data_IF_422330968792
#
_entry.id   IF_422330968792
#
_cell.length_a   1.000
_cell.length_b   1.000
_cell.length_c   1.000
_cell.angle_alpha   90.00
_cell.angle_beta   90.00
_cell.angle_gamma   90.00
#
_symmetry.space_group_name_H-M   'P 1'
#
loop_
_entity.id
_entity.type
_entity.pdbx_description
1 polymer ?
#
# COMPACT_ATOMS: atom_id res chain seq x y z
N UNK A 1 5.67 -7.62 21.69
CA UNK A 1 7.14 -7.60 21.37
C UNK A 1 7.66 -8.86 20.55
N UNK A 2 7.83 -7.93 19.41
CA UNK A 2 8.83 -9.44 18.93
C UNK A 2 10.16 -9.28 18.91
N UNK A 3 10.45 -10.19 19.16
CA UNK A 3 11.74 -11.15 19.54
C UNK A 3 12.15 -11.48 17.89
N UNK A 4 13.17 -10.55 17.25
CA UNK A 4 13.93 -10.84 16.16
C UNK A 4 14.61 -11.40 16.64
N UNK A 5 14.80 -12.79 16.31
CA UNK A 5 16.01 -13.36 16.75
C UNK A 5 16.73 -13.07 15.59
N UNK A 6 18.17 -12.46 15.53
CA UNK A 6 18.93 -11.96 14.71
C UNK A 6 19.58 -13.38 14.69
N UNK A 7 19.92 -13.38 13.66
CA UNK A 7 20.88 -14.85 13.50
C UNK A 7 22.41 -14.42 13.85
N UNK A 8 22.63 -15.84 14.12
CA UNK A 8 24.35 -15.29 14.63
C UNK A 8 25.20 -15.29 14.05
N UNK A 9 26.53 -14.51 13.79
CA UNK A 9 27.31 -14.17 13.19
C UNK A 9 27.43 -15.01 11.95
N UNK A 10 27.84 -16.52 12.60
CA UNK A 10 27.77 -17.83 11.62
C UNK A 10 27.04 -17.74 11.00
N UNK A 11 25.75 -17.85 10.71
CA UNK A 11 24.67 -18.04 9.91
C UNK A 11 24.69 -17.05 8.90
N UNK A 12 24.37 -15.50 9.57
CA UNK A 12 24.17 -14.41 8.96
C UNK A 12 25.64 -14.47 7.59
N UNK A 13 26.99 -15.17 7.86
CA UNK A 13 28.05 -15.04 7.55
C UNK A 13 27.61 -15.98 6.13
N UNK A 14 27.07 -17.26 6.84
CA UNK A 14 26.91 -18.16 5.92
C UNK A 14 25.56 -17.96 4.26
N UNK A 15 24.64 -17.05 5.09
CA UNK A 15 23.05 -16.61 4.47
C UNK A 15 24.50 -15.58 3.02
N UNK A 16 24.60 -15.13 3.81
CA UNK A 16 25.57 -13.89 2.59
C UNK A 16 27.12 -14.64 1.53
N UNK A 17 27.06 -15.74 1.84
CA UNK A 17 28.16 -16.65 1.14
C UNK A 17 27.12 -17.17 0.00
N UNK A 18 25.86 -17.51 0.60
CA UNK A 18 24.71 -18.36 -0.36
C UNK A 18 24.46 -17.62 -1.61
N UNK A 19 23.97 -16.47 -0.99
CA UNK A 19 23.28 -15.35 -1.93
C UNK A 19 24.88 -14.90 -2.87
N UNK A 20 25.80 -14.84 -2.44
CA UNK A 20 26.61 -14.25 -3.18
C UNK A 20 27.00 -15.05 -4.34
N UNK A 21 27.17 -16.44 -3.74
CA UNK A 21 27.17 -17.51 -4.88
C UNK A 21 25.95 -17.76 -5.93
N UNK A 22 24.82 -17.31 -6.15
CA UNK A 22 23.55 -17.37 -6.65
C UNK A 22 23.89 -15.79 -7.87
N UNK A 23 24.66 -14.90 -7.38
CA UNK A 23 25.13 -13.62 -8.07
C UNK A 23 26.41 -14.14 -8.87
N UNK A 24 27.44 -14.65 -8.21
CA UNK A 24 28.93 -15.37 -9.13
C UNK A 24 27.96 -16.54 -10.43
N UNK A 25 26.93 -17.26 -9.51
CA UNK A 25 26.62 -18.32 -10.61
C UNK A 25 25.99 -18.15 -12.01
N UNK A 26 25.99 -16.52 -12.67
CA UNK A 26 25.18 -15.82 -13.81
C UNK A 26 26.44 -16.52 -14.92
N UNK A 27 27.80 -15.53 -14.15
CA UNK A 27 28.68 -15.81 -15.16
C UNK A 27 28.58 -17.69 -16.00
N UNK A 28 28.84 -18.47 -14.49
CA UNK A 28 28.61 -20.14 -15.48
C UNK A 28 27.29 -20.54 -15.97
N UNK A 29 26.29 -19.81 -16.52
CA UNK A 29 25.01 -19.79 -17.02
C UNK A 29 24.38 -20.97 -15.68
N UNK A 30 24.38 -20.38 -14.49
CA UNK A 30 24.09 -21.41 -13.74
C UNK A 30 24.21 -22.98 -13.75
N UNK A 31 25.19 -23.39 -14.51
CA UNK A 31 25.55 -25.02 -14.37
C UNK A 31 26.11 -25.68 -12.87
N UNK A 32 26.50 -24.39 -11.80
CA UNK A 32 27.00 -25.04 -10.77
C UNK A 32 25.59 -25.67 -9.80
N UNK A 33 24.18 -24.77 -10.27
CA UNK A 33 23.11 -25.21 -9.45
C UNK A 33 22.60 -26.41 -10.16
N UNK A 34 22.69 -27.06 -11.82
CA UNK A 34 22.34 -27.97 -11.64
C UNK A 34 23.03 -29.60 -11.25
N UNK A 35 23.88 -29.61 -10.90
CA UNK A 35 24.81 -30.09 -9.93
C UNK A 35 23.51 -30.19 -8.58
N UNK A 36 23.35 -29.39 -8.10
CA UNK A 36 22.72 -29.16 -6.41
C UNK A 36 21.09 -30.16 -7.28
N UNK A 37 20.74 -31.34 -6.78
CA UNK A 37 19.85 -32.41 -7.11
C UNK A 37 18.81 -32.22 -5.58
N UNK A 38 19.49 -31.87 -4.52
CA UNK A 38 18.59 -31.49 -3.32
C UNK A 38 17.69 -30.25 -3.37
N UNK A 39 16.60 -31.22 -3.24
CA UNK A 39 15.45 -29.72 -3.31
C UNK A 39 15.31 -29.27 -2.06
N UNK A 40 15.42 -29.69 -0.83
CA UNK A 40 15.60 -28.37 0.52
C UNK A 40 16.67 -27.96 0.17
N UNK A 41 17.74 -28.12 0.28
CA UNK A 41 18.91 -27.30 -0.25
C UNK A 41 18.09 -26.09 -1.12
N UNK A 42 17.92 -26.43 -2.22
CA UNK A 42 17.04 -25.56 -3.27
C UNK A 42 16.09 -24.75 -3.11
N UNK A 43 15.20 -25.06 -1.83
CA UNK A 43 14.23 -24.55 -1.35
C UNK A 43 14.37 -23.31 -0.29
N UNK A 44 15.64 -23.88 0.94
CA UNK A 44 16.50 -23.13 1.24
C UNK A 44 16.95 -21.84 0.49
N UNK A 45 17.50 -22.17 -0.57
CA UNK A 45 18.48 -20.92 -1.50
C UNK A 45 17.24 -20.09 -1.78
N UNK A 46 16.06 -20.66 -2.19
CA UNK A 46 14.80 -19.94 -2.76
C UNK A 46 13.90 -18.80 -2.13
N UNK A 47 14.21 -19.40 -0.58
CA UNK A 47 13.66 -18.99 0.48
C UNK A 47 14.47 -17.92 1.05
N UNK A 48 15.76 -18.16 1.18
CA UNK A 48 16.96 -16.81 1.83
C UNK A 48 16.93 -15.69 0.75
N UNK A 49 17.06 -15.80 -0.68
CA UNK A 49 17.21 -14.91 -1.64
C UNK A 49 15.73 -14.22 -1.68
N UNK A 50 14.35 -14.66 -1.44
CA UNK A 50 13.41 -13.74 -1.35
C UNK A 50 13.46 -13.15 -0.30
N UNK A 51 13.81 -13.85 0.90
CA UNK A 51 13.62 -12.92 2.19
C UNK A 51 14.96 -11.45 2.34
N UNK A 52 15.97 -11.99 0.98
CA UNK A 52 16.73 -10.72 1.20
C UNK A 52 16.91 -9.81 0.11
N UNK A 53 16.06 -8.93 0.17
CA UNK A 53 15.26 -7.65 -0.90
C UNK A 53 16.73 -6.56 -1.42
N UNK A 54 17.33 -6.73 -0.14
CA UNK A 54 18.75 -5.94 -0.43
C UNK A 54 19.58 -6.41 -0.77
N UNK A 55 19.48 -7.90 -0.84
CA UNK A 55 20.81 -8.33 -2.12
C UNK A 55 20.57 -8.55 -3.31
N UNK A 56 21.54 -8.32 -4.07
CA UNK A 56 21.88 -8.39 -5.32
C UNK A 56 21.66 -9.83 -5.94
N UNK A 57 20.45 -10.36 -5.87
CA UNK A 57 20.52 -11.41 -6.35
C UNK A 57 19.61 -11.35 -7.70
N UNK A 58 20.31 -12.01 -8.81
CA UNK A 58 19.07 -11.51 -10.04
C UNK A 58 18.32 -11.96 -10.32
N UNK A 59 17.15 -11.21 -11.30
CA UNK A 59 15.88 -11.84 -11.78
C UNK A 59 16.31 -13.53 -12.43
N UNK A 60 17.35 -13.52 -13.35
CA UNK A 60 17.78 -14.81 -13.90
C UNK A 60 18.35 -15.82 -12.66
N UNK A 61 18.65 -15.86 -11.65
CA UNK A 61 18.62 -16.94 -10.92
C UNK A 61 17.28 -16.83 -9.99
N UNK A 62 16.43 -16.23 -9.51
CA UNK A 62 14.94 -16.35 -9.63
C UNK A 62 13.99 -17.21 -10.65
N UNK A 63 14.28 -16.67 -12.00
CA UNK A 63 13.67 -17.14 -13.22
C UNK A 63 14.53 -19.20 -13.49
N UNK A 64 15.81 -18.97 -12.82
CA UNK A 64 16.58 -20.42 -12.66
C UNK A 64 15.63 -21.24 -11.49
N UNK A 65 15.48 -20.70 -10.38
CA UNK A 65 14.99 -21.36 -9.11
C UNK A 65 13.87 -22.09 -9.08
N UNK A 66 13.26 -20.87 -9.86
CA UNK A 66 11.52 -20.63 -10.26
C UNK A 66 10.97 -21.95 -11.44
N UNK A 67 12.25 -22.74 -12.40
CA UNK A 67 12.03 -23.86 -13.36
C UNK A 67 12.21 -24.80 -12.80
N UNK A 68 12.56 -24.88 -11.28
CA UNK A 68 13.10 -26.30 -10.46
C UNK A 68 11.99 -26.07 -9.09
N UNK A 69 11.42 -25.34 -8.68
CA UNK A 69 10.24 -25.44 -7.53
C UNK A 69 9.30 -24.08 -8.01
N UNK A 70 7.74 -25.14 -7.72
CA UNK A 70 7.05 -23.96 -8.06
C UNK A 70 6.79 -22.82 -7.29
N UNK A 71 6.64 -21.55 -7.85
CA UNK A 71 6.39 -20.60 -6.68
C UNK A 71 5.44 -20.56 -5.84
N UNK A 72 4.12 -21.19 -6.35
CA UNK A 72 3.32 -21.81 -5.47
C UNK A 72 3.22 -22.57 -4.79
N UNK A 73 4.08 -23.37 -4.44
CA UNK A 73 4.77 -24.37 -3.56
C UNK A 73 4.94 -23.36 -2.17
N UNK A 74 4.73 -24.08 -0.71
CA UNK A 74 4.92 -23.84 0.51
C UNK A 74 6.21 -24.42 0.44
N UNK A 75 6.93 -23.71 1.15
CA UNK A 75 8.35 -24.18 1.38
C UNK A 75 8.69 -25.65 2.40
N UNK A 76 9.01 -26.74 2.15
CA UNK A 76 9.11 -27.41 3.35
C UNK A 76 10.46 -27.65 4.51
N UNK A 77 11.31 -26.53 4.05
CA UNK A 77 12.12 -25.72 4.88
C UNK A 77 12.13 -24.79 5.47
N UNK A 78 12.83 -24.28 6.72
CA UNK A 78 13.13 -23.22 7.13
C UNK A 78 11.74 -23.26 7.98
N UNK A 79 11.36 -21.81 9.52
CA UNK A 79 9.87 -21.47 10.05
C UNK A 79 9.35 -22.11 10.40
N UNK A 80 8.34 -22.53 11.20
CA UNK A 80 7.27 -23.11 10.77
C UNK A 80 6.22 -22.02 10.65
N UNK A 81 6.12 -20.83 10.60
CA UNK A 81 5.40 -19.76 9.94
C UNK A 81 5.55 -19.80 8.62
N UNK A 82 6.20 -20.44 7.75
CA UNK A 82 6.45 -20.43 6.57
C UNK A 82 5.98 -21.20 5.78
N UNK A 83 5.76 -22.30 6.83
CA UNK A 83 5.02 -23.96 6.04
C UNK A 83 3.70 -23.63 5.24
N UNK A 84 2.78 -22.68 5.36
CA UNK A 84 1.62 -22.68 4.92
C UNK A 84 1.37 -21.15 4.31
N UNK A 85 2.66 -20.61 3.49
CA UNK A 85 2.94 -19.79 2.40
C UNK A 85 3.87 -20.29 1.04
N UNK A 86 3.22 -19.93 0.25
CA UNK A 86 3.87 -20.36 -1.21
C UNK A 86 4.72 -19.15 -0.98
N UNK A 87 6.31 -19.45 -1.94
CA UNK A 87 7.26 -18.47 -1.81
C UNK A 87 6.70 -17.25 -2.93
N UNK A 88 5.49 -17.55 -3.86
CA UNK A 88 5.16 -15.95 -4.08
C UNK A 88 4.51 -15.04 -3.07
N UNK A 89 3.87 -15.75 -2.65
CA UNK A 89 3.07 -14.80 -1.59
C UNK A 89 4.64 -14.31 0.03
N UNK A 90 5.30 -15.10 -0.12
CA UNK A 90 6.40 -14.61 0.86
C UNK A 90 7.37 -13.53 -0.33
N UNK A 91 7.77 -13.89 -1.38
CA UNK A 91 8.40 -12.64 -2.15
C UNK A 91 7.15 -11.34 -1.95
N UNK A 92 6.02 -11.58 -1.28
CA UNK A 92 5.02 -10.25 -1.65
C UNK A 92 5.60 -9.78 -0.15
N UNK A 93 5.50 -10.45 0.55
CA UNK A 93 5.66 -10.60 2.20
C UNK A 93 6.76 -9.47 2.32
N UNK A 94 7.79 -9.75 1.49
CA UNK A 94 9.39 -9.22 1.95
C UNK A 94 9.35 -8.41 0.95
N UNK A 95 8.44 -7.35 -0.11
CA UNK A 95 8.52 -6.68 -1.06
C UNK A 95 9.74 -6.80 -2.06
N UNK A 96 9.81 -8.48 -2.46
CA UNK A 96 10.80 -8.37 -3.02
C UNK A 96 10.24 -8.53 -4.89
N UNK A 97 10.57 -7.45 -5.19
CA UNK A 97 9.96 -6.92 -6.81
C UNK A 97 10.52 -7.86 -7.85
N UNK A 98 11.95 -8.25 -7.64
CA UNK A 98 12.46 -8.78 -8.55
C UNK A 98 11.85 -10.13 -8.54
N UNK A 99 11.87 -11.22 -7.41
CA UNK A 99 11.07 -12.27 -7.34
C UNK A 99 10.20 -12.18 -8.26
N UNK A 100 9.35 -11.69 -7.41
CA UNK A 100 7.71 -11.15 -8.42
C UNK A 100 7.90 -11.06 -9.71
N UNK A 101 8.83 -10.16 -10.46
CA UNK A 101 8.86 -9.86 -12.10
C UNK A 101 9.61 -11.31 -12.39
N UNK A 102 10.29 -12.00 -11.90
CA UNK A 102 10.88 -13.46 -12.15
C UNK A 102 9.62 -14.61 -11.70
N UNK A 103 8.80 -14.68 -11.08
CA UNK A 103 7.54 -15.74 -10.74
C UNK A 103 6.62 -15.59 -11.19
N UNK A 104 6.33 -14.44 -12.88
CA UNK A 104 5.26 -13.91 -12.70
C UNK A 104 5.28 -14.10 -14.26
N UNK A 105 6.48 -14.94 -14.95
CA UNK A 105 5.90 -15.84 -15.68
C UNK A 105 4.94 -16.85 -15.53
N UNK A 106 4.87 -17.63 -14.32
CA UNK A 106 3.81 -18.56 -14.11
C UNK A 106 2.81 -18.63 -15.02
N UNK A 107 1.72 -17.26 -14.36
CA UNK A 107 0.86 -16.39 -15.00
C UNK A 107 0.35 -15.83 -16.18
N UNK A 108 1.38 -16.43 -16.62
CA UNK A 108 1.20 -16.30 -18.71
C UNK A 108 0.82 -17.09 -19.39
N UNK A 109 0.18 -16.67 -20.66
CA UNK A 109 -0.52 -18.13 -21.07
C UNK A 109 -1.63 -19.01 -20.55
N UNK A 110 -2.61 -20.04 -22.01
CA UNK A 110 -3.36 -20.78 -20.97
C UNK A 110 -3.57 -21.80 -20.64
N UNK A 111 -2.27 -22.42 -20.28
CA UNK A 111 -1.96 -23.80 -19.77
C UNK A 111 -2.64 -23.89 -18.13
N UNK A 112 -3.28 -25.00 -18.05
CA UNK A 112 -3.90 -25.38 -16.72
C UNK A 112 -3.31 -24.96 -15.32
N UNK A 113 -2.34 -25.26 -15.16
CA UNK A 113 -1.44 -24.89 -14.40
C UNK A 113 -1.83 -23.00 -13.65
N UNK A 114 -0.97 -22.32 -15.09
CA UNK A 114 -1.07 -21.04 -15.34
C UNK A 114 -2.53 -20.37 -14.51
N UNK A 115 -3.93 -20.94 -15.24
CA UNK A 115 -4.86 -20.81 -14.42
C UNK A 115 -5.55 -21.35 -13.41
N UNK A 116 -4.83 -22.16 -12.81
CA UNK A 116 -5.15 -22.82 -11.09
C UNK A 116 -4.07 -21.36 -10.46
N UNK A 117 -2.68 -21.16 -10.93
CA UNK A 117 -2.13 -20.75 -10.00
C UNK A 117 -2.77 -18.57 -10.29
N UNK A 118 -3.30 -18.36 -11.58
CA UNK A 118 -4.45 -16.89 -11.59
C UNK A 118 -5.77 -17.23 -10.72
N UNK A 119 -6.10 -18.69 -10.40
CA UNK A 119 -7.41 -18.80 -9.37
C UNK A 119 -6.79 -19.07 -8.00
N UNK A 120 -6.17 -19.09 -7.59
CA UNK A 120 -5.17 -18.80 -6.02
C UNK A 120 -4.88 -17.26 -5.69
N UNK A 121 -4.47 -16.75 -7.36
CA UNK A 121 -4.54 -15.40 -6.81
C UNK A 121 -5.20 -14.38 -6.70
N UNK A 122 -6.22 -14.72 -6.65
CA UNK A 122 -7.48 -14.11 -6.87
C UNK A 122 -8.43 -14.77 -5.76
N UNK A 123 -8.32 -15.94 -5.30
CA UNK A 123 -8.87 -16.52 -4.11
C UNK A 123 -8.18 -15.57 -2.57
N UNK A 124 -7.14 -15.48 -2.77
CA UNK A 124 -5.58 -14.58 -1.76
C UNK A 124 -5.43 -13.79 -2.38
N UNK A 125 -5.78 -12.72 -2.57
CA UNK A 125 -5.34 -11.16 -3.16
C UNK A 125 -4.17 -11.12 -2.84
N UNK A 126 -3.32 -10.90 -3.47
CA UNK A 126 -1.28 -10.46 -2.78
C UNK A 126 -1.34 -8.67 -2.75
N UNK A 127 -2.08 -8.13 -3.49
CA UNK A 127 -2.54 -6.45 -3.46
C UNK A 127 -3.24 -6.04 -2.06
N UNK A 128 -4.38 -6.87 -2.22
CA UNK A 128 -5.09 -6.73 -0.97
C UNK A 128 -3.73 -6.58 0.52
N UNK A 129 -3.32 -7.87 0.55
CA UNK A 129 -2.03 -8.32 1.81
C UNK A 129 -1.36 -7.04 1.53
N UNK A 130 -0.79 -6.98 0.96
CA UNK A 130 0.37 -6.45 1.26
C UNK A 130 0.19 -4.36 1.10
N UNK A 131 -1.05 -3.67 0.48
CA UNK A 131 -1.49 -2.91 0.75
C UNK A 131 -1.55 -3.08 2.29
N UNK A 132 -2.27 -3.38 2.89
CA UNK A 132 -2.73 -3.92 4.26
C UNK A 132 -1.39 -3.95 5.43
N UNK A 133 -0.28 -4.48 4.43
CA UNK A 133 1.37 -4.02 5.77
C UNK A 133 1.67 -3.18 5.30
N UNK A 134 1.54 -2.48 4.66
CA UNK A 134 2.15 -1.09 4.04
C UNK A 134 1.32 -0.31 5.11
N UNK A 135 0.08 -0.17 5.31
CA UNK A 135 -0.11 0.80 6.24
C UNK A 135 -0.33 0.26 7.75
N UNK A 136 -0.20 -0.85 7.87
CA UNK A 136 1.00 -1.32 9.02
C UNK A 136 1.86 -0.94 9.74
N UNK A 137 2.96 -0.89 8.54
CA UNK A 137 4.47 -0.29 8.38
C UNK A 137 4.54 1.55 8.51
N UNK A 138 3.35 2.14 8.05
CA UNK A 138 3.73 3.40 8.36
C UNK A 138 2.89 3.75 9.32
N UNK A 139 1.92 3.24 10.17
CA UNK A 139 1.33 3.79 11.74
C UNK A 139 2.67 3.32 12.91
N UNK A 140 3.23 2.40 12.40
CA UNK A 140 4.11 1.60 13.38
C UNK A 140 5.67 2.51 13.10
N UNK A 141 6.14 3.06 12.29
CA UNK A 141 7.19 3.74 11.62
C UNK A 141 8.35 3.15 11.43
N UNK A 142 8.02 1.66 10.02
CA UNK A 142 9.29 1.13 9.39
C UNK A 142 9.82 2.00 9.21
N UNK A 143 11.06 1.77 9.16
CA UNK A 143 12.37 2.53 8.86
C UNK A 143 12.51 1.59 6.83
N UNK A 144 12.10 0.86 6.70
CA UNK A 144 11.94 0.45 5.17
C UNK A 144 11.17 0.68 4.38
N UNK A 145 10.17 1.82 5.05
CA UNK A 145 8.65 2.00 4.30
C UNK A 145 8.59 2.62 3.18
N UNK A 146 9.76 3.56 2.66
CA UNK A 146 10.19 4.08 1.58
C UNK A 146 10.43 3.22 0.30
N UNK A 147 11.14 2.40 1.12
CA UNK A 147 11.46 1.38 -0.01
C UNK A 147 10.57 0.19 -0.18
N UNK A 148 9.70 -0.06 0.77
CA UNK A 148 8.60 -0.81 0.51
C UNK A 148 7.85 -0.40 -0.43
N UNK A 149 7.27 0.71 -0.48
CA UNK A 149 6.43 1.48 -1.08
C UNK A 149 7.12 1.57 -2.70
N UNK A 150 8.51 2.00 -3.20
CA UNK A 150 8.52 1.88 -4.58
C UNK A 150 8.73 -0.09 -5.13
N UNK A 151 8.95 -0.94 -3.99
CA UNK A 151 8.50 -2.11 -4.45
C UNK A 151 7.36 -2.72 -4.29
N UNK A 152 6.41 -2.05 -3.53
CA UNK A 152 4.75 -2.18 -4.04
C UNK A 152 4.68 -1.89 -5.35
N UNK A 153 4.92 -0.43 -5.95
CA UNK A 153 4.36 0.01 -6.71
C UNK A 153 5.05 -0.98 -8.46
N UNK A 154 6.66 -1.44 -8.09
CA UNK A 154 6.96 -2.27 -9.05
C UNK A 154 5.91 -3.36 -9.65
N UNK A 155 5.61 -4.12 -7.70
CA UNK A 155 5.10 -5.81 -7.79
C UNK A 155 3.43 -5.41 -7.90
N UNK A 156 2.95 -4.17 -8.44
CA UNK A 156 1.83 -3.55 -8.74
C UNK A 156 1.55 -3.66 -9.94
N UNK A 157 2.47 -3.25 -10.50
CA UNK A 157 3.01 -3.04 -11.77
C UNK A 157 3.03 -4.27 -12.66
N UNK A 158 3.40 -5.60 -12.31
CA UNK A 158 4.13 -6.53 -12.62
C UNK A 158 2.51 -7.16 -12.90
N UNK A 159 1.68 -7.68 -11.24
CA UNK A 159 0.58 -8.42 -11.01
C UNK A 159 -0.22 -7.71 -12.40
N UNK A 160 -0.77 -6.34 -11.95
CA UNK A 160 -2.08 -5.82 -12.46
C UNK A 160 -1.66 -5.83 -14.47
N UNK A 161 -0.66 -5.92 -14.93
CA UNK A 161 -0.27 -6.14 -16.25
C UNK A 161 -0.83 -7.64 -16.76
N UNK A 162 -0.81 -8.51 -15.75
CA UNK A 162 -1.19 -9.82 -16.19
C UNK A 162 -2.67 -10.44 -15.92
N UNK A 163 -2.98 -9.39 -14.41
CA UNK A 163 -4.07 -10.28 -13.94
C UNK A 163 -5.10 -8.74 -13.26
N UNK A 164 -5.22 -7.50 -14.18
CA UNK A 164 -5.91 -6.76 -14.08
C UNK A 164 -6.91 -7.02 -12.85
N UNK A 165 -7.96 -8.19 -12.58
CA UNK A 165 -8.88 -8.14 -11.61
C UNK A 165 -8.37 -8.17 -10.41
N UNK A 166 -7.32 -7.99 -10.07
CA UNK A 166 -6.59 -8.10 -8.77
C UNK A 166 -7.13 -6.81 -8.05
N UNK A 167 -7.22 -5.90 -9.06
CA UNK A 167 -7.47 -4.50 -8.47
C UNK A 167 -9.38 -4.32 -8.05
N UNK A 168 -9.60 -5.34 -7.24
CA UNK A 168 -10.74 -5.20 -6.41
C UNK A 168 -11.50 -4.01 -5.53
N UNK A 169 -12.09 -3.21 -5.57
CA UNK A 169 -12.45 -2.10 -4.18
C UNK A 169 -11.93 -2.37 -3.13
N UNK A 170 -12.00 -3.80 -2.42
CA UNK A 170 -11.55 -3.83 -1.00
C UNK A 170 -9.56 -3.71 -1.27
N UNK A 171 -9.00 -3.90 -2.38
CA UNK A 171 -7.72 -3.62 -2.63
C UNK A 171 -7.09 -1.99 -2.65
N UNK A 172 -8.26 -1.70 -3.93
CA UNK A 172 -7.96 -0.42 -4.00
C UNK A 172 -8.44 0.50 -2.55
N UNK A 173 -9.27 0.21 -1.74
CA UNK A 173 -9.19 0.75 -0.22
C UNK A 173 -7.93 0.54 0.33
N UNK A 174 -7.62 -0.55 0.52
CA UNK A 174 -5.67 -0.83 1.40
C UNK A 174 -5.33 0.40 0.57
N UNK A 175 -5.08 0.42 -0.84
CA UNK A 175 -3.92 1.21 -1.17
C UNK A 175 -4.51 2.75 -1.32
N UNK A 176 -5.56 3.35 -0.66
CA UNK A 176 -5.67 4.92 -0.07
C UNK A 176 -5.18 4.85 1.29
N UNK A 177 -5.10 3.71 2.18
CA UNK A 177 -4.61 3.67 3.35
C UNK A 177 -3.15 3.94 3.77
N UNK A 178 -2.81 3.23 2.38
CA UNK A 178 -1.08 3.72 2.43
C UNK A 178 -0.46 5.13 2.24
N UNK A 179 -1.57 6.12 1.65
CA UNK A 179 -1.32 7.78 1.52
C UNK A 179 0.08 7.79 1.03
N UNK A 180 0.13 6.64 -0.50
CA UNK A 180 1.34 7.07 -1.24
C UNK A 180 0.38 7.30 -2.85
N UNK A 181 0.31 8.92 -2.77
CA UNK A 181 -0.21 9.06 -3.99
C UNK A 181 0.88 8.59 -5.07
N UNK A 182 1.66 8.38 -5.31
CA UNK A 182 2.51 7.96 -6.83
C UNK A 182 1.42 6.34 -6.89
N UNK A 183 1.68 5.52 -5.91
CA UNK A 183 0.75 4.59 -6.25
C UNK A 183 -0.63 4.12 -6.41
N UNK A 184 -1.30 5.79 -6.31
CA UNK A 184 -2.69 5.81 -6.71
C UNK A 184 -3.11 6.25 -7.66
N UNK A 185 -1.94 7.09 -7.91
CA UNK A 185 -1.96 7.38 -9.23
C UNK A 185 -1.83 5.98 -10.30
N UNK A 186 -0.50 5.18 -9.90
CA UNK A 186 -0.66 4.48 -10.55
C UNK A 186 -1.86 3.41 -11.16
N UNK A 187 -2.64 3.10 -9.90
CA UNK A 187 -3.65 2.21 -10.03
C UNK A 187 -4.60 2.57 -10.51
N UNK A 188 -4.82 4.27 -11.02
CA UNK A 188 -5.67 5.36 -11.67
C UNK A 188 -5.80 4.73 -12.67
N UNK A 189 -4.59 4.83 -13.39
CA UNK A 189 -4.64 4.93 -14.72
C UNK A 189 -5.16 3.23 -15.13
N UNK A 190 -4.79 2.42 -14.32
CA UNK A 190 -5.29 1.37 -14.77
C UNK A 190 -6.73 0.91 -15.19
N UNK A 191 -7.40 1.55 -13.70
CA UNK A 191 -8.93 0.99 -13.86
C UNK A 191 -9.04 2.60 -12.38
N UNK A 192 -9.92 3.02 -12.30
CA UNK A 192 -10.65 4.13 -11.37
C UNK A 192 -11.53 3.51 -10.88
N UNK A 193 -11.80 3.31 -9.55
CA UNK A 193 -12.74 2.61 -8.26
C UNK A 193 -14.29 2.76 -9.08
N UNK A 194 -15.25 2.16 -9.37
CA UNK A 194 -16.61 2.02 -9.64
C UNK A 194 -17.62 2.70 -8.10
N UNK A 195 -16.61 2.66 -7.07
CA UNK A 195 -17.24 2.97 -5.83
C UNK A 195 -17.35 4.48 -5.57
N UNK A 196 -18.47 5.48 -5.87
CA UNK A 196 -18.68 6.99 -5.89
C UNK A 196 -16.90 7.03 -4.81
N UNK A 197 -17.56 6.83 -3.42
CA UNK A 197 -16.79 6.53 -2.26
C UNK A 197 -15.25 6.70 -2.59
N UNK A 198 -14.89 5.64 -2.54
CA UNK A 198 -13.37 5.27 -2.85
C UNK A 198 -13.14 6.51 -4.06
N UNK A 199 -13.77 6.45 -5.11
CA UNK A 199 -13.44 7.35 -6.15
C UNK A 199 -13.33 8.34 -5.78
N UNK A 200 -13.95 9.27 -4.86
CA UNK A 200 -13.56 10.64 -3.97
C UNK A 200 -12.38 10.84 -3.56
N UNK A 201 -12.22 9.51 -3.06
CA UNK A 201 -10.93 9.52 -1.84
C UNK A 201 -9.66 9.61 -2.82
N UNK A 202 -9.76 8.47 -3.60
CA UNK A 202 -9.06 8.20 -4.83
C UNK A 202 -8.21 9.70 -5.37
N UNK A 203 -9.30 10.39 -6.00
CA UNK A 203 -9.28 11.47 -6.32
C UNK A 203 -8.38 12.91 -5.62
N UNK A 204 -9.23 13.04 -4.55
CA UNK A 204 -8.56 13.39 -3.59
C UNK A 204 -7.04 13.65 -3.07
N UNK A 205 -6.41 12.07 -2.83
CA UNK A 205 -5.16 11.84 -2.86
C UNK A 205 -4.42 12.14 -3.70
N UNK A 206 -4.59 12.44 -5.25
CA UNK A 206 -3.97 12.35 -6.46
C UNK A 206 -4.47 13.72 -7.02
N UNK A 207 -4.03 14.53 -8.06
CA UNK A 207 -3.87 15.57 -8.85
C UNK A 207 -4.89 15.76 -9.38
N UNK A 208 -6.20 14.50 -9.20
CA UNK A 208 -6.95 14.79 -10.26
C UNK A 208 -8.28 15.86 -9.95
N UNK A 209 -8.09 16.96 -9.41
CA UNK A 209 -9.05 18.02 -9.16
C UNK A 209 -10.17 18.75 -10.14
N UNK A 210 -9.98 18.29 -11.42
CA UNK A 210 -11.41 19.24 -12.00
C UNK A 210 -12.53 17.79 -11.56
N UNK A 211 -12.22 16.87 -12.40
CA UNK A 211 -13.33 15.43 -11.95
C UNK A 211 -13.34 15.29 -10.66
N UNK A 212 -12.72 15.97 -9.23
CA UNK A 212 -13.68 15.51 -7.87
C UNK A 212 -14.31 16.76 -8.31
N UNK A 213 -13.93 18.07 -8.49
CA UNK A 213 -14.92 19.39 -8.28
C UNK A 213 -15.53 18.90 -9.19
N UNK A 214 -16.00 18.37 -10.25
CA UNK A 214 -17.05 17.90 -11.07
C UNK A 214 -17.98 17.42 -10.77
N UNK A 215 -17.62 16.20 -10.01
CA UNK A 215 -18.36 14.97 -9.31
C UNK A 215 -18.77 15.31 -7.73
N UNK A 216 -18.63 16.33 -7.26
CA UNK A 216 -18.74 17.05 -5.79
C UNK A 216 -20.18 17.74 -5.93
N UNK A 217 -20.01 18.87 -6.91
CA UNK A 217 -21.33 19.74 -7.78
C UNK A 217 -22.05 19.10 -8.35
N UNK A 218 -21.93 17.94 -9.12
CA UNK A 218 -23.07 17.15 -9.38
C UNK A 218 -23.62 16.16 -8.34
N UNK A 219 -23.17 16.00 -7.47
CA UNK A 219 -23.57 15.10 -6.02
C UNK A 219 -23.37 15.69 -5.06
N UNK A 220 -23.72 16.68 -4.17
CA UNK A 220 -23.09 17.44 -2.96
C UNK A 220 -22.74 16.46 -1.70
N UNK A 221 -24.15 15.61 -1.23
CA UNK A 221 -24.26 14.34 -0.73
C UNK A 221 -22.92 13.73 -0.59
N UNK A 222 -22.58 13.14 -1.46
CA UNK A 222 -21.09 12.51 -1.48
C UNK A 222 -20.11 13.03 -0.14
N UNK A 223 -20.39 13.98 0.14
CA UNK A 223 -19.36 14.71 0.97
C UNK A 223 -19.82 14.29 2.80
N UNK A 224 -21.03 13.69 2.36
CA UNK A 224 -21.23 13.26 3.78
C UNK A 224 -21.49 11.64 3.89
N UNK A 225 -21.38 10.58 3.41
CA UNK A 225 -21.36 9.63 2.53
C UNK A 225 -19.91 8.75 3.67
N UNK A 226 -20.32 8.05 4.09
CA UNK A 226 -19.37 7.11 4.42
C UNK A 226 -18.61 6.24 3.76
N UNK A 227 -17.30 6.86 4.88
CA UNK A 227 -16.39 5.03 3.84
C UNK A 227 -15.91 3.86 4.57
N UNK A 228 -15.85 2.80 4.14
CA UNK A 228 -15.79 1.86 5.11
C UNK A 228 -15.26 1.25 6.32
N UNK A 229 -14.98 2.50 6.73
CA UNK A 229 -14.46 2.42 8.19
C UNK A 229 -14.95 3.50 9.04
N UNK A 230 -16.49 3.92 8.22
CA UNK A 230 -17.44 5.04 8.79
C UNK A 230 -17.01 6.22 8.95
N UNK A 231 -15.89 6.98 8.27
CA UNK A 231 -15.79 8.33 8.01
C UNK A 231 -16.17 9.12 7.15
N UNK A 232 -16.72 10.49 7.15
CA UNK A 232 -17.34 11.01 6.16
C UNK A 232 -16.42 11.21 5.46
N UNK A 233 -16.40 11.20 4.02
CA UNK A 233 -16.11 11.53 2.12
C UNK A 233 -15.13 12.89 3.19
N UNK A 234 -15.59 13.79 2.69
CA UNK A 234 -14.66 15.34 3.53
C UNK A 234 -13.99 15.14 4.43
N UNK A 235 -14.42 14.05 6.13
CA UNK A 235 -13.15 14.19 6.90
C UNK A 235 -12.54 13.29 6.06
N UNK A 236 -12.58 12.34 5.26
CA UNK A 236 -11.16 11.93 4.69
C UNK A 236 -10.33 13.10 3.54
N UNK A 237 -11.05 13.54 3.15
CA UNK A 237 -10.38 14.50 2.38
C UNK A 237 -9.56 15.61 2.90
N UNK A 238 -10.18 16.11 3.81
CA UNK A 238 -9.07 17.22 4.61
C UNK A 238 -8.24 16.44 5.37
N UNK A 239 -8.83 15.29 6.27
CA UNK A 239 -7.70 14.72 6.96
C UNK A 239 -6.18 14.41 5.86
N UNK A 240 -6.84 13.26 4.82
CA UNK A 240 -5.65 12.72 3.99
C UNK A 240 -5.55 13.43 2.67
N UNK A 241 -6.32 13.71 2.19
CA UNK A 241 -6.31 14.87 0.29
C UNK A 241 -5.14 14.87 0.23
N UNK A 242 -4.82 16.08 -0.85
CA UNK A 242 -3.69 16.86 -1.44
C UNK A 242 -4.34 18.29 -1.28
N UNK A 243 -3.79 19.09 -0.70
CA UNK A 243 -3.95 20.21 -0.39
C UNK A 243 -4.49 20.84 -2.06
N UNK A 244 -4.62 20.72 -2.89
CA UNK A 244 -4.77 21.22 -3.92
C UNK A 244 -6.34 21.14 -4.38
N UNK A 245 -6.48 19.68 -3.86
CA UNK A 245 -7.71 18.81 -3.86
C UNK A 245 -8.49 20.26 -3.29
N UNK A 246 -8.35 19.96 -2.26
CA UNK A 246 -9.07 20.76 -0.97
C UNK A 246 -9.33 22.16 -1.57
N UNK A 247 -8.17 22.80 -1.84
CA UNK A 247 -8.48 24.55 -1.98
C UNK A 247 -8.75 24.18 -3.72
N UNK A 248 -9.06 23.54 -4.88
CA UNK A 248 -10.19 23.52 -5.87
C UNK A 248 -11.25 23.07 -5.54
N UNK A 249 -11.94 22.33 -4.22
CA UNK A 249 -13.24 22.28 -3.46
C UNK A 249 -13.92 23.46 -3.40
N UNK A 250 -12.82 24.41 -2.37
CA UNK A 250 -13.31 25.63 -2.25
C UNK A 250 -13.20 26.74 -3.06
N UNK A 251 -12.29 26.67 -3.94
CA UNK A 251 -12.61 27.96 -5.08
C UNK A 251 -14.01 27.61 -5.91
N UNK A 252 -14.69 25.79 -6.04
CA UNK A 252 -15.73 25.93 -6.76
C UNK A 252 -16.65 26.37 -5.68
N UNK A 253 -16.99 26.44 -4.70
CA UNK A 253 -17.91 26.54 -3.35
C UNK A 253 -18.62 25.07 -3.40
N UNK A 254 -17.75 24.35 -3.57
CA UNK A 254 -18.57 23.14 -3.33
C UNK A 254 -18.92 22.30 -1.39
N UNK A 255 -18.08 23.13 -0.65
CA UNK A 255 -18.36 22.45 0.56
C UNK A 255 -19.41 23.82 1.38
N UNK A 256 -20.19 23.36 2.39
CA UNK A 256 -20.37 24.00 2.98
C UNK A 256 -20.76 23.59 4.68
N UNK A 257 -19.50 24.40 5.13
CA UNK A 257 -19.18 24.04 6.54
C UNK A 257 -19.73 24.21 7.49
N UNK A 258 -21.28 24.71 7.50
CA UNK A 258 -22.12 24.62 8.11
C UNK A 258 -22.87 23.09 8.76
N UNK A 259 -22.84 22.40 7.40
CA UNK A 259 -23.22 21.18 7.82
C UNK A 259 -22.33 20.08 8.54
N UNK A 260 -20.85 20.56 8.28
CA UNK A 260 -19.80 19.78 9.03
C UNK A 260 -19.72 20.08 10.75
N UNK A 261 -19.85 21.18 10.84
CA UNK A 261 -19.51 21.50 12.88
C UNK A 261 -20.68 21.50 13.78
N UNK A 262 -21.03 20.17 13.41
CA UNK A 262 -22.08 20.32 14.61
C UNK A 262 -21.74 19.59 15.89
N UNK A 263 -22.18 20.28 16.95
CA UNK A 263 -21.56 20.24 18.57
C UNK A 263 -20.78 18.74 18.71
N UNK A 264 -21.84 18.38 18.58
CA UNK A 264 -21.75 16.35 19.22
C UNK A 264 -20.45 15.77 18.33
N UNK A 265 -20.25 16.05 17.33
CA UNK A 265 -19.01 15.65 16.27
C UNK A 265 -17.32 15.29 16.60
N UNK A 266 -17.68 14.20 17.62
CA UNK A 266 -15.85 14.16 17.92
C UNK A 266 -14.61 14.41 16.96
N UNK A 267 -15.08 14.56 15.66
CA UNK A 267 -14.43 15.09 14.40
C UNK A 267 -14.71 16.13 13.72
N UNK A 268 -14.42 17.12 13.41
CA UNK A 268 -14.77 18.62 12.50
C UNK A 268 -13.64 18.36 11.32
N UNK A 269 -13.85 19.00 10.34
CA UNK A 269 -12.75 19.69 9.55
C UNK A 269 -12.29 20.66 9.66
N UNK A 270 -12.26 21.21 10.51
CA UNK A 270 -11.18 22.23 11.38
C UNK A 270 -9.87 21.51 12.44
N UNK A 271 -10.69 20.61 13.00
CA UNK A 271 -9.91 20.09 14.23
C UNK A 271 -8.93 18.61 13.15
N UNK A 272 -9.54 18.60 12.41
CA UNK A 272 -8.69 17.14 11.42
C UNK A 272 -8.03 18.09 10.70
N UNK A 273 -7.85 19.37 10.22
CA UNK A 273 -6.93 20.46 9.36
C UNK A 273 -5.73 20.70 10.81
N UNK A 274 -6.24 20.69 11.79
CA UNK A 274 -5.61 21.03 12.76
C UNK A 274 -4.46 20.49 13.41
N UNK A 275 -4.92 18.89 13.26
CA UNK A 275 -4.05 17.68 13.57
C UNK A 275 -3.13 17.86 12.57
N UNK A 276 -3.31 17.56 11.14
CA UNK A 276 -1.94 18.24 10.31
C UNK A 276 -1.00 19.41 10.00
N UNK A 277 -1.55 20.28 11.01
CA UNK A 277 -1.06 21.16 11.30
C UNK A 277 0.41 20.77 12.16
N UNK A 278 -0.56 20.52 12.79
CA UNK A 278 0.36 19.82 14.19
C UNK A 278 1.31 18.83 14.11
N UNK A 279 0.81 17.54 13.68
CA UNK A 279 1.68 16.36 13.63
C UNK A 279 2.40 15.88 11.94
N UNK A 280 1.75 17.29 10.97
CA UNK A 280 2.37 16.76 10.04
C UNK A 280 3.24 17.87 9.36
N UNK A 281 2.95 19.15 9.97
CA UNK A 281 3.33 20.09 9.87
C UNK A 281 2.68 20.94 8.37
N UNK A 282 1.78 20.68 8.18
CA UNK A 282 1.00 20.91 7.21
C UNK A 282 -0.04 22.19 7.13
N UNK A 283 0.60 23.43 7.01
CA UNK A 283 -0.03 24.88 7.22
C UNK A 283 -1.03 25.18 6.29
N UNK A 284 -0.78 24.24 4.88
CA UNK A 284 -1.52 25.05 4.16
C UNK A 284 -3.32 24.37 4.32
N UNK A 285 -3.21 22.97 4.20
CA UNK A 285 -4.73 22.56 4.48
C UNK A 285 -5.59 23.66 5.65
N UNK A 286 -4.65 23.70 6.85
CA UNK A 286 -4.97 24.10 7.81
C UNK A 286 -5.89 25.51 7.76
N UNK A 287 -4.51 26.17 6.51
CA UNK A 287 -5.47 27.77 6.16
C UNK A 287 -6.68 28.04 5.34
N UNK A 288 -6.70 26.65 4.76
CA UNK A 288 -7.77 26.66 3.18
C UNK A 288 -8.71 26.45 4.44
N UNK A 289 -8.91 25.78 4.86
CA UNK A 289 -9.94 25.57 5.76
C UNK A 289 -10.56 26.91 6.20
N UNK A 290 -9.78 26.82 7.26
CA UNK A 290 -9.87 28.03 8.79
C UNK A 290 -10.11 29.31 7.36
N UNK A 291 -9.42 29.79 6.24
CA UNK A 291 -10.14 30.78 5.99
C UNK A 291 -11.28 30.82 5.11
N UNK A 292 -11.92 29.51 4.43
CA UNK A 292 -12.93 29.60 3.42
C UNK A 292 -13.99 29.60 4.83
N UNK A 293 -13.96 28.72 5.73
CA UNK A 293 -14.77 28.73 7.00
C UNK A 293 -15.23 30.12 7.36
N UNK A 294 -14.49 31.04 7.64
CA UNK A 294 -14.39 32.52 7.69
C UNK A 294 -15.31 33.17 6.98
N UNK A 295 -14.49 33.12 5.77
CA UNK A 295 -15.68 33.80 4.45
C UNK A 295 -16.67 33.23 4.33
N UNK A 296 -17.71 32.16 4.70
CA UNK A 296 -18.61 31.35 4.93
C UNK A 296 -19.38 32.38 5.95
N UNK A 297 -18.86 32.89 6.91
CA UNK A 297 -19.63 32.98 8.41
C UNK A 297 -20.17 31.64 9.17
N UNK A 298 -19.12 31.00 9.23
CA UNK A 298 -19.33 29.16 9.81
C UNK A 298 -18.95 29.63 11.57
N UNK A 299 -20.44 29.53 12.28
CA UNK A 299 -19.96 29.54 13.65
C UNK A 299 -19.24 27.89 14.23
N UNK A 300 -18.09 28.33 14.92
CA UNK A 300 -17.55 27.21 15.44
C UNK A 300 -17.74 27.93 17.21
N UNK A 301 -18.14 26.20 18.20
CA UNK A 301 -18.41 26.37 19.65
C UNK A 301 -17.23 26.98 20.30
N UNK A 302 -17.67 27.27 21.33
CA UNK A 302 -16.32 27.46 22.66
C UNK A 302 -15.45 25.89 22.61
N UNK A 303 -16.22 25.34 22.46
CA UNK A 303 -15.31 23.87 22.56
C UNK A 303 -14.28 23.65 21.25
N UNK A 304 -14.79 23.72 20.31
CA UNK A 304 -14.26 23.41 18.81
C UNK A 304 -13.23 24.24 19.04
N UNK A 305 -13.21 25.57 19.50
CA UNK A 305 -12.36 26.63 19.28
C UNK A 305 -11.03 26.45 20.48
N UNK A 306 -11.80 25.92 21.98
CA UNK A 306 -10.75 25.31 22.60
C UNK A 306 -9.74 24.30 22.47
N UNK A 307 -10.65 23.08 21.49
CA UNK A 307 -10.16 21.87 20.74
C UNK A 307 -9.22 22.39 20.08
N UNK A 308 -8.72 23.29 19.04
CA UNK A 308 -8.33 23.91 18.24
C UNK A 308 -6.75 24.20 18.67
N UNK A 309 -7.40 25.27 19.88
CA UNK A 309 -6.07 26.08 20.93
C UNK A 309 -5.30 24.77 21.84
N UNK A 310 -5.98 23.94 22.54
CA UNK A 310 -5.27 23.41 23.47
C UNK A 310 -4.90 22.44 23.46
N UNK A 311 -4.89 21.16 22.36
CA UNK A 311 -3.79 20.26 22.15
C UNK A 311 -4.58 19.12 20.32
N UNK A 312 -5.56 19.78 19.99
CA UNK A 312 -6.10 18.82 19.34
C UNK A 312 -6.70 17.81 18.98
N UNK A 313 -6.79 16.66 18.14
CA UNK A 313 -7.58 15.20 18.37
C UNK A 313 -5.85 14.34 18.57
N UNK A 314 -6.38 13.12 19.81
CA UNK A 314 -5.38 12.66 20.05
C UNK A 314 -5.41 11.30 18.71
N UNK A 315 -4.66 10.43 18.71
CA UNK A 315 -4.13 8.91 18.09
C UNK A 315 -5.41 8.61 18.65
N UNK A 316 -6.07 8.25 19.74
CA UNK A 316 -7.35 7.73 20.26
C UNK A 316 -9.15 7.58 19.91
N UNK A 317 -8.51 8.99 18.27
CA UNK A 317 -9.52 9.64 18.04
C UNK A 317 -10.07 9.19 17.09
N UNK A 318 -9.26 7.96 16.30
CA UNK A 318 -9.34 7.51 14.71
C UNK A 318 -8.83 5.94 15.02
#
# INVERSE_FOLDING_TARGET
>A
MFAQVQPTLSEAWHNHQMLNRLTKMEADHYRKLDAIQDKELLESLLLLAIKSPQTNTPESAFRYLSGRISPFAAPSVGDDKYSTRSFFTLAIKHYNARAIRAFSHTLSGDAKQTQTNRATLRDDNPLFNMYMGLNGDRLFGDENLAANLVAARDISTTLLSLMPELLTEPTYAKAIDTGDGELLRLLWHRHPPSDPVLRLEAMSAIPETAELTWQILKQPSLLEATDRSGRRVLDFIVRFGNPTAIQALINARAIDWQRFTAPQEKTTPLLLATWRLKYEGDNDTWRLVLKDMLVQKTPLTDEQIARVLTDGLTTEDF
#
